data_IF_074729770325
#
_entry.id   IF_074729770325
#
_cell.length_a   1.000
_cell.length_b   1.000
_cell.length_c   1.000
_cell.angle_alpha   90.00
_cell.angle_beta   90.00
_cell.angle_gamma   90.00
#
_symmetry.space_group_name_H-M   'P 1'
#
loop_
_entity.id
_entity.type
_entity.pdbx_description
1 polymer ?
#
# COMPACT_ATOMS: atom_id res chain seq x y z
N UNK A 1 -9.50 13.26 -7.48
CA UNK A 1 -8.75 14.24 -7.61
C UNK A 1 -8.41 13.95 -9.13
N UNK A 2 -8.33 14.92 -10.07
CA UNK A 2 -8.00 14.85 -10.87
C UNK A 2 -6.05 14.22 -11.18
N UNK A 3 -6.21 13.40 -11.99
CA UNK A 3 -5.09 12.52 -12.06
C UNK A 3 -3.65 13.33 -12.92
N UNK A 4 -3.97 14.67 -13.40
CA UNK A 4 -2.91 15.96 -13.54
C UNK A 4 -2.56 16.63 -12.46
N UNK A 5 -3.39 16.76 -11.26
CA UNK A 5 -3.23 17.49 -10.39
C UNK A 5 -2.16 16.45 -9.17
N UNK A 6 -2.40 14.94 -8.88
CA UNK A 6 -1.65 14.21 -8.56
C UNK A 6 -0.30 14.05 -9.17
N UNK A 7 -0.23 14.29 -10.48
CA UNK A 7 1.34 14.41 -11.10
C UNK A 7 2.38 15.38 -10.52
N UNK A 8 0.92 16.72 -10.72
CA UNK A 8 2.22 17.72 -10.92
C UNK A 8 2.31 17.98 -8.74
N UNK A 9 1.80 17.71 -7.76
CA UNK A 9 1.83 17.01 -6.37
C UNK A 9 2.95 16.01 -6.56
N UNK A 10 2.84 15.09 -6.91
CA UNK A 10 4.64 13.88 -6.86
C UNK A 10 5.50 14.91 -7.06
N UNK A 11 5.49 15.63 -7.86
CA UNK A 11 6.57 16.58 -8.25
C UNK A 11 7.22 17.02 -7.51
N UNK A 12 6.49 17.63 -6.83
CA UNK A 12 6.70 18.90 -5.91
C UNK A 12 7.59 18.23 -4.52
N UNK A 13 7.03 16.85 -3.88
CA UNK A 13 7.42 16.05 -3.30
C UNK A 13 8.34 15.44 -3.64
N UNK A 14 8.85 14.96 -4.76
CA UNK A 14 10.19 14.74 -5.10
C UNK A 14 11.09 15.51 -5.15
N UNK A 15 10.92 16.88 -5.46
CA UNK A 15 11.68 18.11 -5.05
C UNK A 15 12.11 18.53 -3.71
N UNK A 16 11.13 17.87 -3.18
CA UNK A 16 11.65 18.31 -1.90
C UNK A 16 12.31 17.30 -1.24
N UNK A 17 12.24 16.07 -1.35
CA UNK A 17 12.87 15.34 -1.34
C UNK A 17 14.29 15.47 -1.72
N UNK A 18 14.26 15.50 -2.92
CA UNK A 18 15.83 15.75 -3.44
C UNK A 18 16.74 17.30 -2.47
N UNK A 19 15.84 17.79 -2.06
CA UNK A 19 16.52 18.85 -1.66
C UNK A 19 16.88 18.58 -0.03
N UNK A 20 16.72 16.85 0.70
CA UNK A 20 17.04 16.74 1.78
C UNK A 20 15.91 16.99 2.64
N UNK A 21 14.68 17.14 2.31
CA UNK A 21 13.34 17.55 3.45
C UNK A 21 12.93 16.05 3.25
N UNK A 22 12.43 15.77 4.89
CA UNK A 22 11.94 14.42 5.52
C UNK A 22 10.74 15.03 5.31
N UNK A 23 9.46 14.28 4.44
CA UNK A 23 8.26 14.17 4.56
C UNK A 23 7.46 13.27 4.91
N UNK A 24 6.49 13.55 5.52
CA UNK A 24 5.55 11.76 6.41
C UNK A 24 4.12 12.71 5.07
N UNK A 25 3.67 11.41 4.54
CA UNK A 25 2.38 11.58 3.73
C UNK A 25 1.34 10.59 4.11
N UNK A 26 0.16 10.75 4.46
CA UNK A 26 -0.76 9.84 5.02
C UNK A 26 -2.12 9.64 3.61
N UNK A 27 -2.22 8.39 3.33
CA UNK A 27 -3.01 8.05 1.38
C UNK A 27 -3.64 6.88 2.35
N UNK A 28 -4.56 6.86 2.03
CA UNK A 28 -5.50 5.82 2.13
C UNK A 28 -5.38 4.44 0.77
N UNK A 29 -4.89 4.89 -0.19
CA UNK A 29 -5.00 4.42 -1.12
C UNK A 29 -3.29 3.70 -1.88
N UNK A 30 -3.33 2.75 -1.86
CA UNK A 30 -1.70 1.94 -1.83
C UNK A 30 -0.87 2.19 -2.71
N UNK A 31 -1.47 2.37 -4.01
CA UNK A 31 -1.16 3.05 -5.17
C UNK A 31 -0.37 4.31 -5.48
N UNK A 32 -1.26 5.31 -4.51
CA UNK A 32 -0.41 6.51 -4.31
C UNK A 32 0.36 6.36 -3.13
N UNK A 33 0.60 5.80 -2.27
CA UNK A 33 1.76 5.24 -1.74
C UNK A 33 3.00 4.49 -1.90
N UNK A 34 2.77 3.39 -3.16
CA UNK A 34 3.85 2.47 -3.82
C UNK A 34 4.34 4.23 -4.91
N UNK A 35 3.37 4.97 -5.35
CA UNK A 35 4.12 6.01 -6.70
C UNK A 35 5.44 7.29 -5.59
N UNK A 36 5.12 7.09 -5.09
CA UNK A 36 5.96 8.32 -4.12
C UNK A 36 7.30 7.63 -2.45
N UNK A 37 6.81 6.88 -1.77
CA UNK A 37 7.42 6.40 -0.78
C UNK A 37 8.20 5.97 -1.29
N UNK A 38 9.53 6.48 -0.07
CA UNK A 38 10.65 5.24 -0.52
C UNK A 38 10.08 4.01 1.10
N UNK A 39 9.55 4.48 1.79
CA UNK A 39 8.98 3.27 2.92
C UNK A 39 7.27 3.61 3.50
N UNK A 40 6.90 2.59 3.51
CA UNK A 40 5.24 2.71 4.05
C UNK A 40 5.09 1.89 5.35
N UNK A 41 4.34 2.62 5.79
CA UNK A 41 3.65 2.36 7.10
C UNK A 41 2.37 1.93 6.99
N UNK A 42 2.21 1.13 7.60
CA UNK A 42 0.48 0.39 7.39
C UNK A 42 -0.22 0.90 8.78
N UNK A 43 -1.14 1.15 9.25
CA UNK A 43 -1.98 1.80 10.25
C UNK A 43 -3.08 1.05 10.47
N UNK A 44 -3.46 0.40 11.26
CA UNK A 44 -4.89 -0.06 11.82
C UNK A 44 -5.07 0.11 12.96
N UNK A 45 -6.69 0.76 12.87
CA UNK A 45 -6.76 0.84 14.48
C UNK A 45 -6.11 1.43 15.28
N UNK A 46 -5.27 2.61 14.55
CA UNK A 46 -4.50 3.23 15.87
C UNK A 46 -3.25 3.36 15.70
N UNK A 47 -2.91 1.86 15.56
CA UNK A 47 -1.69 1.00 15.55
C UNK A 47 -1.18 1.13 14.22
N UNK A 48 0.34 1.43 14.62
CA UNK A 48 1.14 1.48 13.77
C UNK A 48 2.00 -0.35 13.44
N UNK A 49 1.33 -0.74 12.70
CA UNK A 49 1.32 -2.39 12.33
C UNK A 49 2.61 -3.21 11.34
N UNK A 50 2.78 -2.08 10.72
CA UNK A 50 3.46 -2.48 9.80
C UNK A 50 4.48 -1.41 9.27
N UNK A 51 5.93 -1.36 9.23
CA UNK A 51 6.79 -0.70 8.62
C UNK A 51 8.14 -1.06 7.73
N UNK A 52 7.92 -0.87 5.74
CA UNK A 52 8.97 -1.73 5.13
C UNK A 52 9.17 -1.00 4.12
N UNK A 53 10.11 -1.16 3.64
CA UNK A 53 10.55 -0.38 2.47
C UNK A 53 9.58 -1.09 1.18
N UNK A 54 9.18 0.14 0.32
CA UNK A 54 8.52 -0.23 -0.46
C UNK A 54 7.88 -1.36 -1.28
N UNK A 55 9.64 -2.05 -1.91
CA UNK A 55 10.10 -3.08 -2.79
C UNK A 55 9.41 -3.98 -2.11
N UNK A 56 9.57 -4.34 -0.61
CA UNK A 56 9.23 -5.38 -0.28
C UNK A 56 7.85 -5.79 0.99
N UNK A 57 7.23 -4.16 1.19
CA UNK A 57 5.96 -4.05 1.12
C UNK A 57 4.74 -4.95 -0.45
N UNK A 58 5.19 -4.41 -1.22
CA UNK A 58 4.77 -4.74 -2.23
C UNK A 58 4.48 -6.47 -2.71
N UNK A 59 5.38 -6.62 -2.72
CA UNK A 59 5.90 -8.28 -2.86
C UNK A 59 5.04 -8.97 -2.18
N UNK A 60 4.69 -8.17 -0.55
CA UNK A 60 3.81 -9.29 0.32
C UNK A 60 2.63 -8.54 -0.34
N UNK A 61 2.04 -7.62 -0.56
CA UNK A 61 0.93 -7.07 -0.92
C UNK A 61 0.60 -8.02 -2.15
N UNK A 62 1.44 -7.94 -3.18
CA UNK A 62 0.84 -8.59 -4.56
C UNK A 62 0.66 -9.92 -4.68
N UNK A 63 0.15 -10.61 -3.80
CA UNK A 63 -0.23 -12.13 -4.01
C UNK A 63 -1.54 -11.82 -4.07
N UNK A 64 -2.91 -12.37 -5.02
CA UNK A 64 -3.53 -12.61 -5.56
C UNK A 64 -4.23 -13.39 -4.41
N UNK A 65 -5.36 -12.86 -3.58
CA UNK A 65 -6.22 -13.60 -2.69
C UNK A 65 -7.44 -13.56 -3.16
N UNK A 66 -8.43 -14.91 -3.63
CA UNK A 66 -9.12 -15.37 -4.06
C UNK A 66 -10.33 -15.56 -3.12
N UNK A 67 -10.94 -14.32 -2.38
CA UNK A 67 -12.28 -15.43 -1.26
C UNK A 67 -13.16 -15.61 -1.98
N UNK A 68 -13.50 -16.74 -1.87
CA UNK A 68 -14.74 -18.10 -2.15
C UNK A 68 -15.70 -17.83 -1.52
N UNK A 69 -16.80 -17.05 -1.28
CA UNK A 69 -17.94 -17.22 -0.69
C UNK A 69 -18.75 -18.88 -1.07
N UNK A 70 -18.79 -19.60 -0.47
CA UNK A 70 -19.46 -20.86 -0.77
C UNK A 70 -21.06 -20.87 -0.14
N UNK A 71 -21.84 -21.06 -0.90
CA UNK A 71 -23.34 -20.88 -1.15
C UNK A 71 -23.71 -22.06 -0.54
N UNK A 72 -23.02 -23.07 -0.14
CA UNK A 72 -23.10 -24.26 1.33
C UNK A 72 -22.24 -25.09 1.44
N UNK A 73 -21.90 -25.65 2.70
CA UNK A 73 -21.07 -26.10 3.02
C UNK A 73 -20.11 -27.05 2.67
N UNK A 74 -19.13 -26.93 2.75
CA UNK A 74 -17.83 -28.17 2.22
C UNK A 74 -17.89 -29.27 3.01
N UNK A 75 -18.66 -30.68 2.76
CA UNK A 75 -18.00 -31.34 2.64
C UNK A 75 -16.81 -32.11 3.56
N UNK A 76 -16.32 -32.00 3.97
CA UNK A 76 -15.04 -31.90 4.41
C UNK A 76 -13.74 -32.24 3.41
N UNK A 77 -12.78 -30.92 3.13
CA UNK A 77 -11.55 -31.42 2.65
C UNK A 77 -11.02 -32.27 3.12
N UNK A 78 -11.20 -33.67 2.66
CA UNK A 78 -10.11 -34.87 2.85
C UNK A 78 -8.56 -34.25 2.20
N UNK A 79 -7.89 -33.94 2.93
CA UNK A 79 -6.42 -33.84 2.56
C UNK A 79 -5.94 -34.91 1.84
N UNK A 80 -5.41 -35.16 0.55
CA UNK A 80 -4.36 -36.41 0.18
C UNK A 80 -3.06 -36.18 1.37
#
# INVERSE_FOLDING_TARGET
MDVELRKDMWNIVRNLRENGVTIILTTHYIEEAEEIADRIGVINKGELILVEDKKELMQKLGKKQLTIDLSRTLKKFQRP
#
